data_IF_692916129910
#
_entry.id   IF_692916129910
#
_cell.length_a   1.000
_cell.length_b   1.000
_cell.length_c   1.000
_cell.angle_alpha   90.00
_cell.angle_beta   90.00
_cell.angle_gamma   90.00
#
_symmetry.space_group_name_H-M   'P 1'
#
loop_
_entity.id
_entity.type
_entity.pdbx_description
1 polymer ?
#
# COMPACT_ATOMS: atom_id res chain seq x y z
N UNK A 1 4.17 20.87 -9.95
CA UNK A 1 4.13 21.40 -8.88
C UNK A 1 3.69 22.87 -9.07
N UNK A 2 2.34 23.45 -9.12
CA UNK A 2 2.69 25.20 -9.24
C UNK A 2 2.48 25.81 -7.78
N UNK A 3 3.43 26.71 -7.79
CA UNK A 3 4.21 27.50 -6.34
C UNK A 3 3.19 28.12 -5.36
N UNK A 4 2.38 28.42 -5.91
CA UNK A 4 1.28 29.48 -5.49
C UNK A 4 0.44 28.63 -5.02
N UNK A 5 0.11 27.01 -5.48
CA UNK A 5 -1.17 26.27 -5.20
C UNK A 5 -0.66 25.86 -3.55
N UNK A 6 -1.68 26.02 -2.85
CA UNK A 6 -1.66 25.16 -1.13
C UNK A 6 -0.35 24.62 -1.33
N UNK A 7 -0.60 23.03 -1.74
CA UNK A 7 0.43 22.10 -2.24
C UNK A 7 1.85 22.74 -2.18
N UNK A 8 2.31 23.80 -2.87
CA UNK A 8 3.47 24.28 -3.57
C UNK A 8 3.45 24.70 -1.96
N UNK A 9 2.69 25.73 -1.70
CA UNK A 9 3.26 26.38 -0.31
C UNK A 9 3.64 25.56 0.98
N UNK A 10 2.52 24.42 1.00
CA UNK A 10 2.93 23.65 1.98
C UNK A 10 4.12 22.35 1.97
N UNK A 11 4.61 22.28 0.50
CA UNK A 11 5.76 22.11 0.37
C UNK A 11 7.44 22.59 0.50
N UNK A 12 6.83 23.87 0.24
CA UNK A 12 8.41 25.14 1.28
C UNK A 12 8.18 24.77 2.39
N UNK A 13 7.32 24.90 3.40
CA UNK A 13 7.33 24.98 4.48
C UNK A 13 7.39 23.60 5.43
N UNK A 14 7.51 22.37 4.79
CA UNK A 14 7.71 21.47 5.03
C UNK A 14 9.69 21.33 4.62
N UNK A 15 10.51 21.78 3.41
CA UNK A 15 11.52 21.92 2.99
C UNK A 15 12.17 22.93 4.14
N UNK A 16 11.90 24.16 4.35
CA UNK A 16 12.27 24.84 5.30
C UNK A 16 12.10 24.25 7.21
N UNK A 17 11.47 23.57 7.17
CA UNK A 17 11.48 22.99 8.43
C UNK A 17 12.12 21.31 8.36
N UNK A 18 12.09 20.79 7.28
CA UNK A 18 13.52 20.06 7.07
C UNK A 18 15.55 20.24 7.16
N UNK A 19 15.23 22.19 6.93
CA UNK A 19 16.57 22.77 6.63
C UNK A 19 16.65 23.01 7.91
N UNK A 20 16.09 24.05 9.00
CA UNK A 20 16.33 25.05 10.00
C UNK A 20 15.65 24.12 11.41
N UNK A 21 15.26 22.77 11.36
CA UNK A 21 14.35 22.49 12.44
C UNK A 21 15.34 21.47 12.79
N UNK A 22 15.77 20.85 14.27
CA UNK A 22 16.69 20.22 14.58
C UNK A 22 16.12 19.00 14.99
N UNK A 23 16.76 18.16 14.59
CA UNK A 23 16.28 16.32 15.41
C UNK A 23 14.92 15.37 14.45
N UNK A 24 14.16 15.32 15.03
CA UNK A 24 12.74 14.81 14.45
C UNK A 24 12.00 15.80 13.74
N UNK A 25 11.90 17.08 14.28
CA UNK A 25 11.20 17.81 13.21
C UNK A 25 11.75 17.83 11.45
N UNK A 26 13.00 17.82 11.77
CA UNK A 26 13.56 18.17 10.35
C UNK A 26 13.27 16.71 9.50
N UNK A 27 13.68 15.46 10.36
CA UNK A 27 12.78 14.04 9.93
C UNK A 27 11.33 14.08 9.26
N UNK A 28 10.79 15.09 9.91
CA UNK A 28 9.35 15.02 9.55
C UNK A 28 9.01 16.12 8.28
N UNK A 29 9.75 17.04 8.56
CA UNK A 29 10.16 17.96 7.03
C UNK A 29 10.58 17.19 5.78
N UNK A 30 11.49 16.32 5.79
CA UNK A 30 11.69 15.40 4.85
C UNK A 30 10.76 14.90 4.38
N UNK A 31 10.56 13.67 5.29
CA UNK A 31 9.27 12.96 4.78
C UNK A 31 8.32 13.23 4.60
N UNK A 32 7.79 14.32 5.04
CA UNK A 32 6.61 15.16 4.21
C UNK A 32 6.87 16.09 2.98
N UNK A 33 7.90 16.55 2.74
CA UNK A 33 8.01 17.11 1.14
C UNK A 33 8.47 15.92 0.40
N UNK A 34 8.77 14.87 0.63
CA UNK A 34 8.75 13.87 0.01
C UNK A 34 7.53 12.85 -0.90
N UNK A 35 6.98 13.30 0.39
CA UNK A 35 5.65 13.03 0.30
C UNK A 35 4.23 13.21 -0.57
N UNK A 36 4.61 14.30 -0.82
CA UNK A 36 3.99 15.80 -1.67
C UNK A 36 4.07 15.55 -2.83
N UNK A 37 6.21 15.46 -3.26
CA UNK A 37 6.77 14.92 -4.43
C UNK A 37 6.26 13.67 -4.78
N UNK A 38 5.53 12.77 -4.34
CA UNK A 38 5.59 11.46 -4.36
C UNK A 38 3.94 11.14 -5.40
N UNK A 39 3.35 10.07 -5.33
CA UNK A 39 1.97 9.45 -5.51
C UNK A 39 1.33 9.24 -4.51
N UNK A 40 0.16 9.35 -4.72
CA UNK A 40 -1.08 9.40 -3.59
C UNK A 40 -0.92 7.77 -2.87
N UNK A 41 -1.06 7.54 -1.62
CA UNK A 41 -0.99 6.40 -1.27
C UNK A 41 -2.20 5.58 -0.59
N UNK A 42 -2.96 5.49 -1.40
CA UNK A 42 -4.29 4.82 -1.21
C UNK A 42 -4.29 3.27 -0.58
N UNK A 43 -5.01 2.74 0.76
CA UNK A 43 -5.26 1.43 0.95
C UNK A 43 -6.49 0.86 0.69
N UNK A 44 -6.98 0.04 0.10
CA UNK A 44 -8.22 -0.83 0.10
C UNK A 44 -8.24 -1.54 0.83
N UNK A 45 -9.47 -1.41 1.77
CA UNK A 45 -9.43 -2.19 3.15
C UNK A 45 -11.26 -2.46 3.17
N UNK A 46 -11.47 -3.48 3.93
CA UNK A 46 -12.77 -4.00 3.81
C UNK A 46 -12.45 -5.75 4.09
N UNK A 47 -13.87 -6.21 4.47
CA UNK A 47 -13.92 -7.92 4.54
C UNK A 47 -13.88 -8.36 3.79
N UNK A 48 -13.38 -9.88 3.68
CA UNK A 48 -13.10 -10.36 2.77
C UNK A 48 -14.24 -10.67 1.71
N UNK A 49 -14.18 -11.08 -0.09
CA UNK A 49 -15.17 -11.07 -0.65
C UNK A 49 -15.97 -9.36 -0.92
N UNK A 50 -15.22 -7.98 -0.51
CA UNK A 50 -16.10 -7.01 -0.89
C UNK A 50 -15.60 -6.50 -1.78
N UNK A 51 -14.71 -6.77 -2.55
CA UNK A 51 -14.67 -6.56 -3.86
C UNK A 51 -13.38 -5.78 -4.03
N UNK A 52 -12.63 -5.51 -3.15
CA UNK A 52 -11.09 -5.02 -2.93
C UNK A 52 -10.54 -5.41 -4.27
N UNK A 53 -9.84 -6.71 -4.23
CA UNK A 53 -9.34 -6.93 -5.47
C UNK A 53 -10.45 -6.59 -6.73
N UNK A 54 -11.12 -6.34 -6.82
CA UNK A 54 -12.12 -6.21 -7.78
C UNK A 54 -12.19 -5.21 -8.67
N UNK A 55 -11.73 -3.84 -7.13
CA UNK A 55 -12.08 -2.66 -7.65
C UNK A 55 -10.46 -2.44 -8.30
N UNK A 56 -9.84 -2.97 -7.01
CA UNK A 56 -8.10 -2.53 -8.17
C UNK A 56 -7.68 -2.67 -9.30
N UNK A 57 -8.51 -3.82 -9.61
CA UNK A 57 -7.82 -4.18 -11.21
C UNK A 57 -8.72 -3.08 -11.80
N UNK A 58 -10.11 -2.74 -11.32
CA UNK A 58 -10.92 -1.77 -12.69
C UNK A 58 -9.57 -0.30 -12.24
N UNK A 59 -9.42 0.01 -11.28
CA UNK A 59 -8.27 1.20 -10.79
C UNK A 59 -7.25 0.98 -12.04
N UNK A 60 -6.44 -0.03 -11.77
CA UNK A 60 -5.32 -0.15 -12.52
C UNK A 60 -5.56 -0.18 -14.05
N UNK A 61 -6.56 -0.63 -14.43
CA UNK A 61 -7.06 -0.99 -15.88
C UNK A 61 -6.26 -2.46 -16.44
N UNK A 62 -5.68 -3.24 -15.36
CA UNK A 62 -5.64 -4.82 -16.04
C UNK A 62 -6.33 -5.50 -14.71
N UNK A 63 -6.11 -7.09 -14.97
CA UNK A 63 -6.02 -8.16 -13.93
C UNK A 63 -4.63 -8.35 -13.43
N UNK A 64 -4.65 -7.64 -12.50
CA UNK A 64 -3.20 -8.07 -11.50
C UNK A 64 -3.32 -8.51 -10.29
N UNK A 65 -4.60 -7.83 -9.41
CA UNK A 65 -5.26 -8.12 -8.73
C UNK A 65 -5.24 -10.06 -8.13
N UNK A 66 -4.79 -10.78 -7.61
CA UNK A 66 -5.31 -12.08 -7.74
C UNK A 66 -7.28 -11.84 -6.99
N UNK A 67 -8.21 -12.51 -7.54
CA UNK A 67 -9.48 -12.27 -7.61
C UNK A 67 -9.71 -13.52 -6.71
N UNK A 68 -9.46 -14.79 -6.93
CA UNK A 68 -9.62 -15.93 -5.88
C UNK A 68 -8.50 -16.03 -4.78
N UNK A 69 -9.20 -17.25 -3.96
CA UNK A 69 -8.26 -16.97 -2.70
C UNK A 69 -7.01 -17.75 -2.69
N UNK A 70 -6.14 -16.77 -2.78
CA UNK A 70 -4.59 -17.36 -3.34
C UNK A 70 -3.81 -16.77 -1.90
N UNK A 71 -2.82 -17.52 -1.64
CA UNK A 71 -1.87 -17.12 -0.26
C UNK A 71 -2.08 -15.69 -0.39
N UNK A 72 -1.35 -14.77 -1.34
CA UNK A 72 -1.31 -13.75 -1.53
C UNK A 72 -2.01 -12.56 -0.85
N UNK A 73 -3.58 -13.27 -0.69
CA UNK A 73 -4.60 -12.12 -0.19
C UNK A 73 -3.93 -12.27 1.53
N UNK A 74 -3.05 -12.97 2.05
CA UNK A 74 -2.96 -12.64 3.37
C UNK A 74 -1.68 -11.60 3.72
N UNK A 75 -1.44 -10.61 2.83
CA UNK A 75 -0.29 -9.78 2.82
C UNK A 75 -0.99 -8.78 2.35
N UNK A 76 -0.41 -7.56 2.56
CA UNK A 76 -0.07 -6.26 1.78
C UNK A 76 0.14 -6.14 0.53
N UNK A 77 -0.91 -5.87 -0.14
CA UNK A 77 0.02 -5.61 -2.05
C UNK A 77 0.13 -4.27 -2.29
N UNK A 78 1.20 -3.64 -2.40
CA UNK A 78 1.13 -2.60 -3.30
C UNK A 78 1.54 -2.64 -4.20
N UNK A 79 0.68 -1.89 -5.32
CA UNK A 79 0.85 -1.95 -6.76
C UNK A 79 1.02 -0.50 -6.77
N UNK A 80 2.68 -0.16 -7.81
CA UNK A 80 2.71 0.75 -8.30
C UNK A 80 3.35 1.23 -9.43
N UNK A 81 3.48 2.17 -10.03
CA UNK A 81 4.20 2.65 -11.77
C UNK A 81 5.49 1.90 -11.76
N UNK A 82 6.22 1.15 -12.58
CA UNK A 82 7.51 0.71 -13.04
C UNK A 82 7.20 0.55 -14.32
N UNK A 83 9.07 0.32 -14.84
CA UNK A 83 9.25 0.32 -16.42
C UNK A 83 8.73 -1.40 -16.65
N UNK A 84 8.71 -2.22 -15.98
CA UNK A 84 8.59 -3.39 -16.52
C UNK A 84 7.66 -3.96 -15.20
N UNK A 85 6.82 -5.71 -15.68
CA UNK A 85 6.32 -6.20 -14.82
C UNK A 85 7.10 -6.58 -13.84
N UNK A 86 7.46 -6.54 -12.01
CA UNK A 86 8.28 -6.80 -11.46
C UNK A 86 7.41 -6.90 -10.64
N UNK A 87 7.67 -8.39 -9.43
CA UNK A 87 7.38 -8.66 -8.29
C UNK A 87 8.32 -8.44 -7.00
N UNK A 88 8.33 -8.04 -6.09
CA UNK A 88 9.36 -8.42 -4.82
C UNK A 88 8.90 -8.69 -3.89
N UNK A 89 9.13 -9.37 -3.34
CA UNK A 89 8.88 -10.04 -1.34
C UNK A 89 9.59 -8.82 -0.58
N UNK A 90 9.21 -7.84 0.42
CA UNK A 90 9.90 -7.24 1.33
C UNK A 90 10.01 -7.91 3.30
N UNK A 91 11.18 -8.04 3.38
CA UNK A 91 10.81 -8.73 5.16
C UNK A 91 11.11 -7.58 5.34
N UNK A 92 10.98 -7.74 7.44
CA UNK A 92 10.41 -6.78 8.14
C UNK A 92 12.38 -6.36 8.24
N UNK A 93 13.55 -7.24 7.72
CA UNK A 93 14.83 -6.67 7.71
C UNK A 93 15.13 -5.42 6.58
N UNK A 94 13.81 -5.13 5.94
CA UNK A 94 14.21 -4.68 4.32
C UNK A 94 14.90 -5.34 3.37
N UNK A 95 15.28 -6.30 3.55
CA UNK A 95 15.80 -7.50 2.36
C UNK A 95 14.17 -7.36 1.34
N UNK A 96 15.13 -7.26 0.03
CA UNK A 96 13.81 -7.70 -0.93
C UNK A 96 14.12 -8.53 -1.67
N UNK A 97 13.45 -9.49 -1.88
CA UNK A 97 13.47 -10.70 -2.79
C UNK A 97 12.56 -10.49 -4.06
N UNK A 98 13.10 -10.77 -5.47
CA UNK A 98 12.15 -10.87 -6.50
C UNK A 98 11.81 -11.67 -7.12
N UNK A 99 10.38 -12.05 -7.15
CA UNK A 99 9.80 -13.18 -7.44
C UNK A 99 9.37 -13.47 -9.26
N UNK A 100 9.19 -14.49 -9.38
CA UNK A 100 8.63 -14.96 -10.43
C UNK A 100 6.96 -14.49 -10.61
N UNK A 101 7.37 -13.98 -11.63
CA UNK A 101 5.34 -12.84 -12.36
C UNK A 101 4.86 -13.25 -13.64
N UNK A 102 4.12 -14.55 -13.39
CA UNK A 102 3.52 -15.06 -14.98
C UNK A 102 2.38 -14.56 -15.76
N UNK A 103 1.80 -14.71 -16.28
CA UNK A 103 0.54 -14.38 -16.63
C UNK A 103 0.10 -15.93 -17.55
N UNK A 104 -0.92 -15.91 -16.74
CA UNK A 104 -1.77 -17.25 -17.73
C UNK A 104 -3.25 -16.73 -17.86
N UNK A 105 -3.22 -16.85 -19.15
CA UNK A 105 -4.87 -16.48 -19.40
C UNK A 105 -5.29 -14.80 -19.41
N UNK A 106 -4.53 -14.12 -19.80
CA UNK A 106 -4.52 -12.59 -18.52
C UNK A 106 -4.28 -12.33 -17.85
N UNK A 107 -4.45 -13.13 -16.77
CA UNK A 107 -4.44 -12.76 -15.01
C UNK A 107 -3.08 -13.07 -14.60
N UNK A 108 -2.63 -12.00 -13.92
CA UNK A 108 -1.28 -11.90 -13.57
C UNK A 108 -1.41 -13.54 -12.15
N UNK A 109 -0.06 -13.99 -12.17
CA UNK A 109 0.29 -15.03 -11.14
C UNK A 109 1.43 -14.88 -10.26
N UNK A 110 1.14 -14.52 -9.03
CA UNK A 110 2.53 -14.42 -8.62
C UNK A 110 2.63 -15.52 -7.68
N UNK A 111 3.80 -16.50 -8.15
CA UNK A 111 4.50 -17.03 -7.53
C UNK A 111 5.52 -17.19 -6.60
N UNK A 112 5.11 -17.49 -5.33
CA UNK A 112 6.00 -17.75 -3.84
C UNK A 112 7.01 -18.39 -3.99
N UNK A 113 8.22 -18.32 -3.48
CA UNK A 113 9.18 -19.36 -3.89
C UNK A 113 8.77 -20.34 -2.46
N UNK A 114 8.54 -21.63 -2.84
CA UNK A 114 8.79 -22.90 -1.84
C UNK A 114 9.84 -23.37 -1.08
N UNK A 115 9.95 -23.41 -0.41
CA UNK A 115 8.96 -22.49 0.91
C UNK A 115 9.23 -21.37 1.00
N UNK A 116 8.05 -20.43 0.94
CA UNK A 116 8.21 -19.00 1.32
C UNK A 116 8.96 -18.68 1.90
N UNK A 117 9.39 -17.29 2.02
CA UNK A 117 10.35 -16.98 2.75
C UNK A 117 9.93 -16.15 4.29
N UNK A 118 10.62 -16.72 5.16
CA UNK A 118 9.49 -16.84 6.48
C UNK A 118 9.44 -15.70 6.86
N UNK A 119 9.93 -15.22 6.99
CA UNK A 119 9.98 -13.60 7.37
C UNK A 119 9.67 -12.18 6.39
N UNK A 120 8.95 -12.19 5.05
CA UNK A 120 8.22 -11.18 4.23
C UNK A 120 7.19 -10.82 4.85
N UNK A 121 6.71 -9.54 4.55
CA UNK A 121 5.86 -8.93 5.35
C UNK A 121 4.83 -8.41 4.44
N UNK A 122 5.56 -8.01 3.18
CA UNK A 122 4.80 -7.03 2.09
C UNK A 122 4.90 -7.31 0.85
N UNK A 123 4.21 -7.55 -0.22
CA UNK A 123 4.63 -7.73 -1.74
C UNK A 123 4.63 -6.43 -2.56
N UNK A 124 4.97 -5.96 -3.73
CA UNK A 124 5.17 -5.19 -4.21
C UNK A 124 5.14 -5.92 -5.50
N UNK A 125 4.12 -5.09 -6.62
CA UNK A 125 4.28 -5.26 -8.00
C UNK A 125 4.13 -3.70 -8.11
N UNK A 126 5.52 -4.31 -9.29
CA UNK A 126 5.67 -2.74 -10.33
C UNK A 126 4.71 -3.39 -11.75
N UNK A 127 4.23 -2.45 -12.98
CA UNK A 127 3.96 -2.41 -13.89
C UNK A 127 4.03 -1.45 -14.55
N UNK A 128 3.84 -0.97 -15.85
CA UNK A 128 3.74 0.20 -16.58
C UNK A 128 2.40 0.35 -16.86
N UNK A 129 2.29 1.40 -15.87
CA UNK A 129 0.83 2.17 -15.25
C UNK A 129 0.68 3.88 -15.46
N UNK A 130 0.52 4.35 -16.62
CA UNK A 130 0.04 5.82 -16.16
C UNK A 130 -0.43 5.97 -15.27
N UNK A 131 -1.68 5.41 -14.37
CA UNK A 131 -2.50 5.81 -13.29
C UNK A 131 -1.61 5.34 -12.18
N UNK A 132 -0.88 4.28 -12.04
CA UNK A 132 -0.21 4.08 -10.62
C UNK A 132 1.14 5.12 -11.16
N UNK A 133 1.25 5.99 -11.74
CA UNK A 133 2.55 7.08 -10.97
C UNK A 133 1.69 8.66 -10.45
N UNK A 134 0.57 8.72 -10.15
CA UNK A 134 -0.25 9.52 -9.51
C UNK A 134 -1.12 9.08 -8.01
N UNK A 135 -1.32 7.63 -8.05
CA UNK A 135 -1.76 7.03 -7.30
C UNK A 135 -1.06 5.50 -6.71
N UNK A 136 -0.58 5.25 -5.75
CA UNK A 136 -0.29 3.81 -5.69
C UNK A 136 -1.70 3.10 -4.97
N UNK A 137 -1.58 1.84 -4.68
CA UNK A 137 -2.79 1.05 -4.49
C UNK A 137 -2.21 0.18 -3.63
N UNK A 138 -3.03 0.11 -2.28
CA UNK A 138 -2.39 -0.97 -1.26
C UNK A 138 -3.86 -1.88 -1.16
N UNK A 139 -3.56 -3.23 -1.83
CA UNK A 139 -4.92 -4.32 -1.55
C UNK A 139 -4.75 -5.01 -0.07
N UNK A 140 -5.41 -4.60 0.53
CA UNK A 140 -5.08 -5.14 1.90
C UNK A 140 -5.70 -6.36 2.49
N UNK A 141 -5.48 -7.61 3.10
CA UNK A 141 -5.82 -8.52 3.82
C UNK A 141 -7.69 -8.15 4.18
N UNK A 142 -8.57 -8.95 4.12
CA UNK A 142 -9.67 -8.97 5.16
C UNK A 142 -9.58 -9.04 6.34
N UNK A 143 -10.31 -7.90 7.07
CA UNK A 143 -10.18 -8.06 8.18
C UNK A 143 -11.08 -8.72 8.92
N UNK A 144 -11.82 -9.35 8.33
CA UNK A 144 -12.67 -10.90 8.74
C UNK A 144 -11.50 -11.91 8.96
N UNK A 145 -10.58 -12.09 8.29
CA UNK A 145 -9.29 -13.56 8.39
C UNK A 145 -9.64 -13.94 10.35
N UNK A 146 -9.65 -14.74 10.06
CA UNK A 146 -9.58 -16.13 11.74
C UNK A 146 -8.08 -15.88 12.05
N UNK A 147 -6.90 -15.27 11.13
CA UNK A 147 -5.26 -15.27 11.38
C UNK A 147 -5.56 -14.01 11.84
N UNK A 148 -5.14 -13.92 13.56
CA UNK A 148 -4.81 -12.81 14.21
C UNK A 148 -3.80 -11.50 12.97
N UNK A 149 -2.52 -12.18 12.57
CA UNK A 149 -1.75 -11.55 12.26
C UNK A 149 -1.77 -11.25 10.93
N UNK A 150 -3.04 -11.82 9.79
CA UNK A 150 -3.15 -10.97 8.97
C UNK A 150 -4.07 -9.90 9.41
N UNK A 151 -4.88 -9.84 10.58
CA UNK A 151 -5.39 -8.20 10.61
C UNK A 151 -4.36 -7.19 11.61
N UNK A 152 -3.54 -8.03 12.03
CA UNK A 152 -2.47 -6.50 12.72
C UNK A 152 -2.14 -6.05 11.19
N UNK A 153 -1.22 -6.58 10.56
CA UNK A 153 -0.52 -6.64 9.12
C UNK A 153 -1.56 -5.05 8.67
N UNK A 154 -2.39 -5.12 8.69
CA UNK A 154 -3.67 -4.32 7.73
C UNK A 154 -3.60 -3.35 8.80
N UNK A 155 -3.44 -3.41 10.19
CA UNK A 155 -3.66 -2.11 11.23
C UNK A 155 -2.07 -1.87 11.24
N UNK A 156 -1.29 -2.36 10.87
CA UNK A 156 0.08 -1.36 11.36
C UNK A 156 0.53 -0.89 9.64
N UNK A 157 -0.49 -0.90 8.79
CA UNK A 157 -0.27 0.10 7.96
C UNK A 157 -1.66 0.95 7.71
N UNK A 158 -2.59 1.05 8.01
CA UNK A 158 -3.58 1.92 8.37
C UNK A 158 -3.11 2.98 9.89
N UNK A 159 -2.75 2.41 10.88
CA UNK A 159 -2.18 2.72 12.06
C UNK A 159 -0.96 4.52 11.49
N UNK A 160 -0.89 5.18 12.66
CA UNK A 160 0.44 5.59 12.92
C UNK A 160 1.58 4.49 13.64
N UNK A 161 3.02 4.51 12.83
CA UNK A 161 3.57 3.41 13.67
C UNK A 161 4.33 3.92 15.07
N UNK A 162 3.99 2.81 15.99
CA UNK A 162 4.89 3.59 16.76
C UNK A 162 6.28 3.53 16.94
N UNK A 163 7.01 4.40 16.80
CA UNK A 163 8.67 4.16 16.67
C UNK A 163 9.46 4.59 15.32
N UNK A 164 8.34 4.18 14.16
CA UNK A 164 9.22 4.60 13.02
C UNK A 164 8.03 5.74 12.12
N UNK A 165 8.81 6.21 11.91
CA UNK A 165 8.36 7.13 10.62
C UNK A 165 7.03 7.88 11.51
N UNK A 166 6.86 9.63 10.86
CA UNK A 166 5.97 10.64 11.52
C UNK A 166 4.40 10.74 11.08
N UNK A 167 4.44 9.97 9.85
CA UNK A 167 3.56 10.12 8.79
C UNK A 167 2.45 8.27 8.84
N UNK A 168 1.66 8.43 8.77
CA UNK A 168 1.11 7.04 8.29
C UNK A 168 1.31 6.82 7.04
N UNK A 169 1.56 5.38 7.35
CA UNK A 169 1.84 4.41 5.83
C UNK A 169 1.34 5.26 4.54
N UNK A 170 -0.13 5.24 4.80
CA UNK A 170 -1.34 5.52 3.62
C UNK A 170 -1.73 7.37 3.59
N UNK A 171 -1.94 7.48 2.52
CA UNK A 171 -2.68 9.15 2.78
C UNK A 171 -4.21 8.92 2.42
N UNK A 172 -5.06 7.82 2.47
CA UNK A 172 -5.91 7.43 2.14
C UNK A 172 -6.42 5.91 2.36
N UNK A 173 -7.86 5.48 2.58
CA UNK A 173 -8.42 4.42 2.71
C UNK A 173 -9.28 4.45 2.05
N UNK A 174 -9.64 3.35 1.16
CA UNK A 174 -11.12 3.30 0.58
C UNK A 174 -11.32 1.99 0.84
N UNK A 175 -12.65 2.22 2.05
CA UNK A 175 -12.85 1.09 2.80
C UNK A 175 -14.49 0.93 1.73
N UNK A 176 -14.20 -0.57 1.30
CA UNK A 176 -15.18 -1.74 0.73
C UNK A 176 -16.84 -1.93 1.72
N UNK A 177 -17.83 -1.61 1.44
CA UNK A 177 -18.81 -2.76 2.59
C UNK A 177 -19.93 -3.28 0.91
N UNK A 178 -20.14 -4.39 1.47
CA UNK A 178 -21.08 -4.90 0.92
C UNK A 178 -22.81 -4.04 1.70
N UNK A 179 -23.00 -4.65 3.13
CA UNK A 179 -23.59 -4.32 3.69
C UNK A 179 -22.48 -3.99 4.93
N UNK A 180 -23.47 -2.85 5.71
CA UNK A 180 -22.60 -2.01 6.95
C UNK A 180 -23.03 -3.44 7.94
N UNK A 181 -21.66 -3.90 8.72
CA UNK A 181 -21.88 -4.95 9.99
C UNK A 181 -21.65 -4.13 11.11
N UNK A 182 -22.15 -4.33 12.48
CA UNK A 182 -21.49 -3.79 13.32
C UNK A 182 -20.01 -4.02 13.69
N UNK A 183 -19.03 -4.55 13.21
CA UNK A 183 -17.50 -4.99 13.26
C UNK A 183 -16.98 -3.99 12.26
N UNK A 184 -17.84 -3.45 11.09
CA UNK A 184 -16.95 -2.33 10.11
C UNK A 184 -17.23 -0.70 11.01
N UNK A 185 -18.42 -0.62 11.51
CA UNK A 185 -18.92 0.37 12.30
C UNK A 185 -17.67 0.55 13.14
N UNK A 186 -17.09 -0.22 14.36
CA UNK A 186 -15.94 -0.49 15.20
C UNK A 186 -14.60 -0.34 14.30
N UNK A 187 -14.79 -0.77 13.15
CA UNK A 187 -13.07 -0.31 12.21
C UNK A 187 -13.20 1.01 11.92
N UNK A 188 -14.23 1.70 11.89
CA UNK A 188 -13.96 3.13 11.40
C UNK A 188 -14.63 4.32 12.50
N UNK A 189 -14.51 3.70 13.66
CA UNK A 189 -14.75 4.83 14.67
C UNK A 189 -12.80 4.47 15.55
#
# INVERSE_FOLDING_TARGET
MRPDSLTGQLHRLCKELAETAPGELSRVGVEAASRLDGPLLVALAGRTKAGKSTLLNALVGERVAPTDMSECTRFVTWYRDGPEYNVTLAGEDGAATRVAFERQGGRAQIRLPEPPPRDFSEITVSLPSRRLRRVQLADTPGFDSTDAMVGARTRRLLERPEGEGLLPRVDAVVYLLRHAHSADLAFLD
#
